data_IF_758576367248
#
_entry.id   IF_758576367248
#
_cell.length_a   1.000
_cell.length_b   1.000
_cell.length_c   1.000
_cell.angle_alpha   90.00
_cell.angle_beta   90.00
_cell.angle_gamma   90.00
#
_symmetry.space_group_name_H-M   'P 1'
#
loop_
_entity.id
_entity.type
_entity.pdbx_description
1 polymer ?
#
# COMPACT_ATOMS: atom_id res chain seq x y z
N UNK A 1 21.40 -30.66 16.13
CA UNK A 1 22.45 -30.02 15.85
C UNK A 1 21.87 -28.06 15.38
N UNK A 2 20.88 -27.99 14.87
CA UNK A 2 19.93 -26.85 15.17
C UNK A 2 20.47 -26.00 16.09
N UNK A 3 19.85 -26.46 17.12
CA UNK A 3 19.45 -25.59 18.49
C UNK A 3 20.95 -24.86 19.25
N UNK A 4 21.95 -26.02 18.83
CA UNK A 4 23.56 -26.18 19.41
C UNK A 4 24.45 -25.02 18.71
N UNK A 5 23.88 -24.79 17.58
CA UNK A 5 24.43 -23.70 16.24
C UNK A 5 23.99 -22.38 16.37
N UNK A 6 22.24 -22.21 16.73
CA UNK A 6 22.15 -21.08 17.29
C UNK A 6 22.53 -20.49 18.93
N UNK A 7 22.90 -21.47 19.29
CA UNK A 7 23.49 -21.14 20.88
C UNK A 7 24.91 -20.59 20.59
N UNK A 8 25.56 -21.16 19.73
CA UNK A 8 27.01 -20.80 19.78
C UNK A 8 26.93 -19.66 18.71
N UNK A 9 26.07 -19.38 18.00
CA UNK A 9 26.36 -18.18 16.66
C UNK A 9 25.48 -16.99 17.83
N UNK A 10 24.77 -17.24 19.40
CA UNK A 10 24.53 -16.27 19.87
C UNK A 10 25.89 -15.86 20.96
N UNK A 11 26.10 -17.04 21.28
CA UNK A 11 27.67 -16.41 22.21
C UNK A 11 28.86 -15.58 21.84
N UNK A 12 28.77 -16.02 20.08
CA UNK A 12 29.46 -15.22 18.99
C UNK A 12 28.89 -13.95 18.98
N UNK A 13 27.71 -13.55 18.69
CA UNK A 13 27.09 -12.27 18.61
C UNK A 13 26.72 -11.24 19.46
N UNK A 14 26.52 -12.17 20.76
CA UNK A 14 26.20 -11.10 22.05
C UNK A 14 27.32 -10.13 22.30
N UNK A 15 28.83 -10.28 22.66
CA UNK A 15 29.94 -9.51 23.02
C UNK A 15 30.27 -8.54 21.46
N UNK A 16 29.40 -8.50 20.49
CA UNK A 16 29.37 -7.94 19.23
C UNK A 16 28.36 -6.60 19.69
N UNK A 17 27.53 -6.94 20.21
CA UNK A 17 25.89 -5.79 20.32
C UNK A 17 26.80 -4.85 21.41
N UNK A 18 26.94 -5.68 22.78
CA UNK A 18 28.12 -5.03 24.03
C UNK A 18 28.51 -4.22 23.15
N UNK A 19 29.61 -4.02 22.56
CA UNK A 19 30.84 -3.71 21.97
C UNK A 19 30.37 -2.54 21.20
N UNK A 20 29.08 -2.36 20.09
CA UNK A 20 28.45 -1.30 19.81
C UNK A 20 27.82 -0.78 20.27
N UNK A 21 27.09 -0.94 21.35
CA UNK A 21 25.98 -0.35 22.23
C UNK A 21 24.48 -0.90 21.43
N UNK A 22 24.15 -1.81 20.99
CA UNK A 22 23.10 -2.29 20.43
C UNK A 22 21.97 -2.82 21.14
N UNK A 23 22.35 -3.31 22.52
CA UNK A 23 21.25 -4.45 23.37
C UNK A 23 20.18 -3.31 23.41
N UNK A 24 19.72 -1.93 23.71
CA UNK A 24 18.13 -1.76 23.74
C UNK A 24 17.95 -1.73 22.23
N UNK A 25 18.64 -1.70 20.99
CA UNK A 25 17.96 -2.23 19.92
C UNK A 25 17.09 -3.36 20.06
N UNK A 26 18.45 -4.52 20.38
CA UNK A 26 18.33 -5.94 20.35
C UNK A 26 17.05 -6.01 21.51
N UNK A 27 16.49 -5.33 23.09
CA UNK A 27 15.72 -5.86 23.55
C UNK A 27 13.86 -4.78 23.17
N UNK A 28 14.06 -3.78 22.32
CA UNK A 28 13.37 -3.87 21.46
C UNK A 28 12.52 -4.17 20.65
N UNK A 29 13.54 -4.86 19.39
CA UNK A 29 12.99 -5.65 18.39
C UNK A 29 12.70 -7.46 18.74
N UNK A 30 13.84 -7.83 19.83
CA UNK A 30 12.88 -9.00 20.66
C UNK A 30 11.88 -8.78 20.83
N UNK A 31 11.35 -7.97 22.18
CA UNK A 31 10.14 -7.50 22.90
C UNK A 31 8.69 -7.83 21.90
N UNK A 32 9.11 -7.12 20.61
CA UNK A 32 8.06 -7.07 19.37
C UNK A 32 7.82 -8.08 18.71
N UNK A 33 8.33 -9.28 18.75
CA UNK A 33 8.48 -10.75 18.57
C UNK A 33 6.70 -11.00 18.70
N UNK A 34 6.83 -11.45 19.95
CA UNK A 34 5.68 -11.90 21.18
C UNK A 34 4.00 -11.59 20.28
N UNK A 35 4.23 -10.19 20.03
CA UNK A 35 3.49 -8.75 19.54
C UNK A 35 3.06 -9.52 18.01
N UNK A 36 3.90 -9.46 17.04
CA UNK A 36 4.07 -9.96 15.83
C UNK A 36 3.54 -11.42 15.56
N UNK A 37 3.71 -12.29 16.56
CA UNK A 37 3.69 -13.51 16.19
C UNK A 37 1.81 -13.59 16.39
N UNK A 38 1.13 -12.86 18.13
CA UNK A 38 -0.15 -12.54 18.20
C UNK A 38 -1.02 -11.80 17.20
N UNK A 39 -0.43 -10.99 16.26
CA UNK A 39 -1.00 -10.08 15.16
C UNK A 39 -1.70 -11.50 14.42
N UNK A 40 -0.01 -11.81 13.73
CA UNK A 40 -0.37 -13.06 12.72
C UNK A 40 -1.17 -14.02 13.08
N UNK A 41 -1.51 -14.41 14.05
CA UNK A 41 -2.12 -16.00 14.75
C UNK A 41 -3.33 -15.54 15.30
N UNK A 42 -3.92 -14.33 15.68
CA UNK A 42 -5.12 -13.39 15.60
C UNK A 42 -5.49 -13.45 13.95
N UNK A 43 -5.32 -12.80 12.80
CA UNK A 43 -5.67 -12.63 12.26
C UNK A 43 -6.65 -11.36 11.70
N UNK A 44 -6.82 -10.91 10.87
CA UNK A 44 -8.48 -10.03 10.48
C UNK A 44 -9.24 -10.43 10.00
N UNK A 45 -10.13 -10.65 10.90
CA UNK A 45 -11.91 -10.93 9.96
C UNK A 45 -12.55 -10.61 8.86
N UNK A 46 -12.63 -10.54 8.00
CA UNK A 46 -13.61 -10.95 6.75
C UNK A 46 -14.95 -10.75 6.12
N UNK A 47 -15.51 -9.79 5.84
CA UNK A 47 -16.87 -10.08 6.07
C UNK A 47 -17.36 -10.68 4.55
N UNK A 48 -17.09 -12.18 4.71
CA UNK A 48 -17.14 -12.97 3.07
C UNK A 48 -18.01 -12.46 2.50
N UNK A 49 -19.18 -12.45 2.68
CA UNK A 49 -20.56 -12.51 2.10
C UNK A 49 -20.24 -11.29 1.34
N UNK A 50 -20.36 -9.94 2.13
CA UNK A 50 -19.68 -8.82 1.32
C UNK A 50 -19.37 -8.42 0.45
N UNK A 51 -17.59 -9.21 1.05
CA UNK A 51 -16.44 -9.46 -0.36
C UNK A 51 -17.08 -10.11 -1.78
N UNK A 52 -17.73 -11.27 -1.49
CA UNK A 52 -18.61 -11.83 -2.74
C UNK A 52 -19.26 -11.19 -3.36
N UNK A 53 -20.39 -10.77 -3.05
CA UNK A 53 -21.22 -9.85 -3.34
C UNK A 53 -20.40 -8.53 -4.05
N UNK A 54 -19.39 -7.81 -3.59
CA UNK A 54 -18.53 -6.40 -3.99
C UNK A 54 -18.05 -7.08 -5.32
N UNK A 55 -17.17 -8.28 -5.37
CA UNK A 55 -16.41 -9.28 -6.07
C UNK A 55 -17.95 -8.99 -7.32
N UNK A 56 -18.89 -9.83 -7.19
CA UNK A 56 -19.46 -10.05 -8.48
C UNK A 56 -19.80 -8.04 -8.93
N UNK A 57 -20.56 -7.64 -8.20
CA UNK A 57 -21.23 -5.83 -8.52
C UNK A 57 -19.91 -5.18 -9.68
N UNK A 58 -18.32 -5.48 -8.71
CA UNK A 58 -17.77 -4.80 -9.61
C UNK A 58 -17.41 -5.49 -10.62
N UNK A 59 -17.22 -7.00 -11.04
CA UNK A 59 -17.49 -7.59 -12.57
C UNK A 59 -18.55 -7.28 -12.93
N UNK A 60 -19.88 -6.76 -12.55
CA UNK A 60 -20.52 -6.49 -13.55
C UNK A 60 -20.10 -4.93 -14.06
N UNK A 61 -19.80 -4.15 -13.03
CA UNK A 61 -19.54 -3.00 -13.80
C UNK A 61 -18.48 -2.82 -14.45
N UNK A 62 -17.44 -3.43 -14.35
CA UNK A 62 -16.28 -4.03 -15.10
C UNK A 62 -16.83 -4.24 -16.99
N UNK A 63 -17.84 -5.13 -16.81
CA UNK A 63 -18.38 -5.70 -18.21
C UNK A 63 -19.26 -4.24 -18.44
N UNK A 64 -19.59 -3.44 -18.04
CA UNK A 64 -20.72 -2.65 -18.90
C UNK A 64 -19.60 -1.33 -18.79
N UNK A 65 -18.54 -1.01 -18.08
CA UNK A 65 -17.31 0.26 -18.53
C UNK A 65 -17.13 -0.64 -20.17
N UNK A 66 -16.48 -1.99 -20.36
CA UNK A 66 -16.11 -2.46 -21.45
C UNK A 66 -16.71 -2.30 -22.68
N UNK A 67 -18.49 -2.32 -22.54
CA UNK A 67 -19.24 -2.21 -23.52
C UNK A 67 -19.29 -0.54 -23.80
N UNK A 68 -19.42 0.06 -22.71
CA UNK A 68 -18.90 1.57 -22.78
C UNK A 68 -18.06 1.78 -24.00
N UNK A 69 -16.05 1.23 -23.81
CA UNK A 69 -15.31 1.80 -24.54
C UNK A 69 -15.37 0.94 -25.89
N UNK A 70 -16.72 -0.13 -26.02
CA UNK A 70 -16.43 -0.68 -27.46
C UNK A 70 -17.45 -0.01 -28.01
N UNK A 71 -18.55 0.24 -27.95
CA UNK A 71 -19.45 1.73 -27.98
C UNK A 71 -18.79 3.02 -28.53
N UNK A 72 -17.78 3.35 -27.96
CA UNK A 72 -17.19 4.87 -28.33
C UNK A 72 -16.12 4.35 -29.45
N UNK A 73 -15.35 3.85 -29.09
CA UNK A 73 -14.48 3.02 -30.17
C UNK A 73 -14.81 2.35 -31.50
N UNK A 74 -15.73 1.88 -31.44
CA UNK A 74 -16.22 0.34 -32.20
C UNK A 74 -15.04 -0.89 -32.24
N UNK A 75 -14.31 -0.88 -30.98
CA UNK A 75 -13.55 -1.97 -30.57
C UNK A 75 -13.41 -2.49 -29.07
N UNK A 76 -13.51 -3.57 -29.62
CA UNK A 76 -13.14 -4.62 -28.46
C UNK A 76 -11.47 -3.94 -27.68
N UNK A 77 -11.60 -4.15 -25.90
CA UNK A 77 -10.44 -3.56 -26.10
C UNK A 77 -9.80 -4.91 -24.60
N UNK A 78 -8.06 -4.95 -24.40
CA UNK A 78 -8.10 -5.72 -23.37
C UNK A 78 -7.38 -4.54 -22.82
N UNK A 79 -7.87 -4.42 -21.81
CA UNK A 79 -7.20 -2.74 -21.19
C UNK A 79 -6.27 -2.97 -20.26
N UNK A 80 -5.46 -4.55 -20.37
CA UNK A 80 -3.69 -4.51 -19.78
C UNK A 80 -3.07 -4.68 -20.99
N UNK A 81 -3.34 -4.95 -22.23
CA UNK A 81 -2.82 -4.85 -23.46
C UNK A 81 -2.73 -3.65 -24.14
N UNK A 82 -1.83 -2.59 -24.32
CA UNK A 82 -1.22 -1.53 -24.82
C UNK A 82 -1.52 -1.16 -25.78
N UNK A 83 -0.99 -2.46 -26.87
CA UNK A 83 -1.83 -2.70 -28.33
C UNK A 83 -3.26 -3.15 -28.46
N UNK A 84 -4.03 -3.35 -28.06
CA UNK A 84 -5.51 -3.33 -27.87
C UNK A 84 -5.88 -2.45 -27.58
N UNK A 85 -5.35 -1.43 -26.41
CA UNK A 85 -5.55 -0.10 -26.29
C UNK A 85 -5.36 0.83 -27.26
N UNK A 86 -4.15 0.82 -27.81
CA UNK A 86 -4.13 1.79 -28.98
C UNK A 86 -5.35 1.79 -30.38
N UNK A 87 -5.35 0.50 -30.55
CA UNK A 87 -6.83 0.29 -31.64
C UNK A 87 -7.43 1.12 -31.31
N UNK A 88 -8.24 1.23 -30.31
CA UNK A 88 -9.52 2.03 -30.08
C UNK A 88 -8.81 3.69 -29.92
N UNK A 89 -7.67 4.30 -29.47
CA UNK A 89 -7.19 5.49 -29.56
C UNK A 89 -7.14 5.53 -31.53
N UNK A 90 -5.99 4.98 -31.85
CA UNK A 90 -5.98 4.63 -33.92
C UNK A 90 -7.54 4.95 -34.39
N UNK A 91 -8.92 4.16 -33.77
CA UNK A 91 -9.67 4.58 -34.47
C UNK A 91 -10.51 5.89 -34.49
N UNK A 92 -10.29 6.39 -33.77
CA UNK A 92 -11.03 7.77 -33.00
C UNK A 92 -9.80 8.77 -33.32
N UNK A 93 -8.69 8.74 -33.89
CA UNK A 93 -7.50 9.41 -34.30
C UNK A 93 -7.34 10.13 -33.30
N UNK A 94 -6.87 9.55 -32.05
CA UNK A 94 -6.52 10.43 -30.95
C UNK A 94 -5.42 9.71 -30.79
N UNK A 95 -4.28 11.16 -30.36
CA UNK A 95 -2.56 10.32 -30.41
C UNK A 95 -2.04 10.35 -28.74
N UNK A 96 -1.44 9.13 -28.92
CA UNK A 96 -0.94 8.48 -27.15
C UNK A 96 0.30 8.90 -27.43
N UNK A 97 0.84 8.44 -26.20
CA UNK A 97 2.84 8.70 -26.09
C UNK A 97 2.90 6.99 -26.41
N UNK A 98 4.38 7.35 -26.54
CA UNK A 98 5.29 6.08 -26.92
C UNK A 98 6.19 5.59 -25.99
N UNK A 99 6.83 4.78 -25.86
CA UNK A 99 8.10 4.68 -25.39
C UNK A 99 9.21 5.03 -26.44
N UNK A 100 10.36 5.88 -25.50
CA UNK A 100 11.36 6.01 -26.26
C UNK A 100 12.17 4.74 -26.89
N UNK A 101 12.51 3.84 -25.99
CA UNK A 101 13.17 2.48 -26.59
C UNK A 101 12.94 1.75 -27.99
N UNK A 102 11.28 1.59 -27.27
CA UNK A 102 10.46 0.56 -28.52
C UNK A 102 9.49 0.57 -29.22
N UNK A 103 9.28 2.11 -29.41
CA UNK A 103 8.30 2.90 -30.30
C UNK A 103 7.04 2.18 -29.39
N UNK A 104 6.30 1.59 -28.85
CA UNK A 104 5.58 0.35 -28.21
C UNK A 104 4.78 1.99 -27.73
N UNK A 105 3.48 1.60 -27.77
CA UNK A 105 2.46 2.19 -26.85
C UNK A 105 2.30 2.57 -25.72
N UNK A 106 2.21 3.61 -25.06
CA UNK A 106 2.16 3.80 -23.64
C UNK A 106 1.56 4.72 -22.49
N UNK A 107 0.53 4.00 -21.82
CA UNK A 107 -0.95 4.14 -21.16
C UNK A 107 -0.41 4.22 -20.39
N UNK A 108 0.03 5.02 -19.27
CA UNK A 108 0.66 5.29 -18.09
C UNK A 108 -0.79 6.11 -17.13
N UNK A 109 -1.08 5.56 -16.04
CA UNK A 109 -2.27 6.02 -14.84
C UNK A 109 -2.19 7.22 -15.37
N UNK A 110 -1.31 7.90 -14.93
CA UNK A 110 -1.78 9.67 -15.06
C UNK A 110 -1.58 10.04 -16.30
N UNK A 111 -1.29 9.51 -17.50
CA UNK A 111 -2.01 10.22 -18.60
C UNK A 111 -3.14 10.02 -18.70
N UNK A 112 -3.35 8.88 -18.82
CA UNK A 112 -5.13 8.57 -18.95
C UNK A 112 -5.94 9.55 -17.91
N UNK A 113 -5.75 9.48 -16.83
CA UNK A 113 -6.11 10.02 -15.84
C UNK A 113 -6.34 11.76 -16.52
N UNK A 114 -5.29 12.75 -16.51
CA UNK A 114 -4.62 13.69 -17.29
C UNK A 114 -5.91 14.14 -18.54
N UNK A 115 -6.55 13.04 -18.97
CA UNK A 115 -7.05 12.92 -20.29
C UNK A 115 -8.73 13.28 -20.32
N UNK A 116 -9.12 14.88 -20.44
CA UNK A 116 -10.49 15.08 -20.57
C UNK A 116 -12.16 14.22 -21.70
N UNK A 117 -11.17 13.84 -22.65
CA UNK A 117 -11.89 12.74 -23.63
C UNK A 117 -12.41 11.49 -23.09
N UNK A 118 -13.58 11.09 -23.65
CA UNK A 118 -14.94 10.09 -22.99
C UNK A 118 -13.51 8.54 -23.26
N UNK A 119 -12.91 7.97 -24.27
CA UNK A 119 -12.46 6.83 -24.21
C UNK A 119 -11.05 6.76 -23.48
N UNK A 120 -10.72 7.78 -23.01
CA UNK A 120 -9.18 7.71 -22.17
C UNK A 120 -9.84 7.15 -20.47
N UNK A 121 -11.42 7.92 -20.24
CA UNK A 121 -11.77 8.43 -18.74
C UNK A 121 -12.65 6.83 -19.15
N UNK A 122 -13.28 6.09 -19.45
CA UNK A 122 -13.96 5.14 -19.99
C UNK A 122 -12.95 4.10 -19.51
N UNK A 123 -11.93 3.80 -20.06
CA UNK A 123 -10.19 2.83 -20.09
C UNK A 123 -10.26 3.18 -18.51
N UNK A 124 -10.00 4.44 -18.09
CA UNK A 124 -9.31 4.78 -16.51
C UNK A 124 -10.32 3.55 -15.39
N UNK A 125 -11.75 4.07 -15.97
CA UNK A 125 -12.91 3.07 -14.97
C UNK A 125 -13.16 1.86 -15.18
N UNK A 126 -12.57 0.88 -16.33
CA UNK A 126 -12.40 -0.13 -16.45
C UNK A 126 -11.40 -0.65 -15.65
N UNK A 127 -10.12 0.09 -15.28
CA UNK A 127 -8.99 -0.71 -15.33
C UNK A 127 -9.25 -0.87 -13.20
N UNK A 128 -9.34 0.79 -13.48
CA UNK A 128 -9.66 1.20 -11.91
C UNK A 128 -10.66 -0.10 -11.43
N UNK A 129 -11.88 -0.60 -12.19
CA UNK A 129 -12.88 -1.60 -11.28
C UNK A 129 -12.23 -3.17 -11.30
N UNK A 130 -11.48 -3.31 -12.69
CA UNK A 130 -10.71 -4.79 -12.70
C UNK A 130 -9.84 -4.63 -11.48
N UNK A 131 -8.91 -3.93 -10.99
CA UNK A 131 -7.74 -3.79 -10.14
C UNK A 131 -8.47 -3.92 -8.84
N UNK A 132 -9.23 -3.27 -8.68
CA UNK A 132 -10.30 -3.59 -7.42
C UNK A 132 -10.22 -4.91 -6.87
N UNK A 133 -11.28 -5.41 -8.13
CA UNK A 133 -11.67 -6.69 -8.09
C UNK A 133 -10.24 -7.95 -7.53
N UNK A 134 -9.91 -8.01 -8.83
CA UNK A 134 -8.82 -9.16 -8.65
C UNK A 134 -7.34 -9.01 -7.69
N UNK A 135 -7.57 -7.49 -7.56
CA UNK A 135 -5.80 -7.33 -6.71
C UNK A 135 -6.39 -7.57 -5.47
N UNK A 136 -7.29 -7.22 -5.19
CA UNK A 136 -7.66 -6.63 -3.50
C UNK A 136 -8.78 -7.84 -3.09
N UNK A 137 -9.63 -8.19 -3.91
CA UNK A 137 -10.91 -8.70 -3.25
C UNK A 137 -10.33 -9.87 -3.85
N UNK A 138 -10.28 -10.37 -5.23
CA UNK A 138 -9.54 -11.76 -5.26
C UNK A 138 -8.50 -12.47 -4.98
N UNK A 139 -7.12 -11.31 -5.15
CA UNK A 139 -6.15 -12.09 -4.85
C UNK A 139 -5.89 -11.62 -3.02
N UNK A 140 -5.89 -10.70 -2.62
CA UNK A 140 -5.51 -10.26 -1.41
C UNK A 140 -6.30 -10.94 -0.44
N UNK A 141 -7.74 -11.09 -0.40
CA UNK A 141 -8.33 -11.58 -0.02
C UNK A 141 -8.73 -13.03 0.08
N UNK A 142 -9.28 -13.51 -1.13
CA UNK A 142 -9.97 -14.51 -1.47
C UNK A 142 -8.74 -16.23 -1.36
N UNK A 143 -7.69 -15.16 -1.70
CA UNK A 143 -6.28 -16.83 -1.91
C UNK A 143 -5.97 -16.29 -1.00
N UNK A 144 -6.04 -15.67 0.28
CA UNK A 144 -5.09 -15.57 1.75
C UNK A 144 -6.60 -15.99 2.83
N UNK A 145 -7.54 -16.31 2.50
CA UNK A 145 -8.36 -16.14 3.88
C UNK A 145 -8.37 -17.74 3.74
N UNK A 146 -7.88 -17.65 5.28
CA UNK A 146 -8.44 -18.94 6.14
C UNK A 146 -9.13 -18.75 7.22
N UNK A 147 -10.05 -20.11 7.32
CA UNK A 147 -10.88 -19.22 8.28
C UNK A 147 -11.73 -18.43 8.74
N UNK A 148 -12.37 -17.25 8.03
CA UNK A 148 -12.99 -16.25 7.12
C UNK A 148 -12.05 -15.12 7.93
N UNK A 149 -10.61 -15.12 7.92
CA UNK A 149 -9.55 -14.55 8.22
C UNK A 149 -8.24 -14.40 7.51
N UNK A 150 -7.58 -13.20 7.56
CA UNK A 150 -6.39 -12.76 6.98
C UNK A 150 -5.19 -12.92 8.08
N UNK A 151 -4.41 -13.57 7.56
CA UNK A 151 -3.37 -13.72 8.28
C UNK A 151 -1.77 -13.13 7.79
N UNK A 152 -1.82 -12.18 7.15
CA UNK A 152 -0.43 -11.36 6.79
C UNK A 152 0.36 -11.43 7.49
N UNK A 153 1.85 -11.62 7.17
CA UNK A 153 2.79 -11.31 7.63
C UNK A 153 4.12 -9.93 7.91
N UNK A 154 4.09 -9.97 9.28
CA UNK A 154 4.75 -8.56 9.67
C UNK A 154 6.15 -9.11 9.47
N UNK A 155 7.48 -8.18 9.07
CA UNK A 155 8.46 -8.35 8.87
C UNK A 155 9.42 -6.70 9.48
N UNK A 156 9.63 -7.40 10.27
CA UNK A 156 10.32 -6.19 11.04
C UNK A 156 12.02 -5.77 10.80
N UNK A 157 12.59 -6.72 10.50
CA UNK A 157 13.82 -6.74 10.02
C UNK A 157 13.93 -7.03 8.57
N UNK A 158 14.99 -6.61 7.90
CA UNK A 158 15.18 -7.21 6.49
C UNK A 158 15.91 -8.81 6.50
N UNK A 159 15.09 -9.46 5.89
CA UNK A 159 15.59 -11.30 5.71
C UNK A 159 15.47 -10.98 4.21
N UNK A 160 15.94 -12.79 3.39
CA UNK A 160 15.52 -13.42 1.95
C UNK A 160 13.98 -12.87 1.75
N UNK A 161 12.77 -13.41 2.72
CA UNK A 161 11.29 -12.98 2.54
C UNK A 161 10.69 -11.63 3.25
N UNK A 162 11.78 -10.85 3.07
CA UNK A 162 11.09 -9.58 2.91
C UNK A 162 11.48 -8.28 4.23
N UNK A 163 10.96 -7.50 4.60
CA UNK A 163 11.58 -6.35 5.07
C UNK A 163 12.24 -5.40 4.99
N UNK A 164 12.75 -4.27 5.31
CA UNK A 164 13.28 -3.23 5.03
C UNK A 164 14.74 -2.42 5.46
N UNK A 165 15.39 -1.93 5.25
CA UNK A 165 16.89 -1.70 5.35
C UNK A 165 16.45 -0.58 6.75
N UNK A 166 14.98 0.24 6.64
CA UNK A 166 15.15 1.81 7.10
C UNK A 166 14.27 1.21 8.04
N UNK A 167 14.48 0.13 9.00
CA UNK A 167 13.48 -0.08 10.12
C UNK A 167 11.96 0.14 10.44
N UNK A 168 11.50 0.22 9.14
CA UNK A 168 10.16 0.19 9.18
C UNK A 168 9.59 -1.27 8.55
N UNK A 169 8.36 -1.55 9.48
CA UNK A 169 8.10 -2.94 9.11
C UNK A 169 7.12 -2.77 8.08
N UNK A 170 7.60 -4.38 7.18
CA UNK A 170 6.92 -4.73 5.89
C UNK A 170 6.07 -5.58 6.24
N UNK A 171 4.71 -6.10 5.01
CA UNK A 171 4.10 -6.60 4.92
C UNK A 171 3.59 -7.46 3.90
N UNK A 172 3.51 -9.11 4.14
CA UNK A 172 3.83 -9.81 3.08
C UNK A 172 2.45 -10.80 2.90
N UNK A 173 2.22 -11.52 2.10
CA UNK A 173 1.32 -12.71 2.35
C UNK A 173 -0.22 -12.73 3.14
N UNK A 174 -0.78 -12.02 2.98
CA UNK A 174 -0.75 -10.60 1.66
C UNK A 174 -0.44 -9.38 1.99
N UNK A 175 0.32 -8.72 1.32
CA UNK A 175 0.69 -6.98 1.83
C UNK A 175 -0.81 -5.97 2.14
N UNK A 176 -0.76 -5.71 3.24
CA UNK A 176 -2.03 -5.18 3.91
C UNK A 176 -1.64 -3.84 3.88
N UNK A 177 -0.73 -3.22 3.78
CA UNK A 177 -0.22 -1.92 3.07
C UNK A 177 -0.54 -1.61 2.19
N UNK A 178 -0.92 -1.85 0.47
CA UNK A 178 -1.73 -1.88 -0.54
C UNK A 178 -2.99 -1.89 -0.34
N UNK A 179 -3.95 -2.07 0.37
CA UNK A 179 -5.00 -1.81 0.74
C UNK A 179 -5.50 0.50 0.05
N UNK A 180 -6.06 -0.02 -0.85
CA UNK A 180 -6.03 1.66 -1.21
C UNK A 180 -6.98 2.37 -0.76
N UNK A 181 -6.03 3.64 -0.39
CA UNK A 181 -6.62 4.79 0.55
C UNK A 181 -6.94 6.01 -0.43
N UNK A 182 -6.47 6.42 -1.58
CA UNK A 182 -6.74 7.61 -2.16
C UNK A 182 -7.92 7.58 -2.41
N UNK A 183 -8.29 6.66 -3.03
CA UNK A 183 -10.02 6.95 -4.33
C UNK A 183 -11.04 6.11 -3.07
N UNK A 184 -11.68 7.27 -3.06
CA UNK A 184 -12.75 7.64 -1.79
C UNK A 184 -13.63 6.53 -1.86
N UNK A 185 -13.96 6.23 -3.36
CA UNK A 185 -15.57 5.08 -3.58
C UNK A 185 -14.60 3.54 -3.29
N UNK A 186 -14.01 3.31 -4.59
CA UNK A 186 -13.38 2.12 -4.54
C UNK A 186 -12.71 1.76 -3.53
N UNK A 187 -11.52 2.66 -2.84
CA UNK A 187 -10.67 2.32 -1.70
C UNK A 187 -11.72 1.97 -0.26
N UNK A 188 -12.76 2.88 -0.11
CA UNK A 188 -13.55 2.25 0.82
C UNK A 188 -14.30 0.90 0.59
N UNK A 189 -14.72 0.64 -0.66
CA UNK A 189 -15.67 -0.76 -0.71
C UNK A 189 -14.61 -2.21 -0.61
N UNK A 190 -13.16 -1.90 -0.43
CA UNK A 190 -12.42 -2.86 0.11
C UNK A 190 -12.13 -2.57 1.51
N UNK A 191 -11.98 -1.71 2.08
CA UNK A 191 -11.58 -1.30 3.50
C UNK A 191 -13.21 -1.82 4.48
N UNK A 192 -14.00 -1.54 4.01
CA UNK A 192 -15.09 -2.28 4.41
C UNK A 192 -15.17 -3.62 4.40
N UNK A 193 -14.56 -4.30 3.91
CA UNK A 193 -14.34 -5.77 3.86
C UNK A 193 -13.81 -6.34 5.56
N UNK A 194 -13.36 -5.71 5.64
CA UNK A 194 -12.29 -5.69 6.43
C UNK A 194 -13.03 -5.11 8.15
N UNK A 195 -13.44 -6.13 9.25
CA UNK A 195 -14.45 -5.86 9.99
C UNK A 195 -13.74 -6.47 11.84
N UNK A 196 -14.46 -5.60 12.61
CA UNK A 196 -13.67 -5.88 13.82
C UNK A 196 -14.42 -7.52 14.14
N UNK A 197 -13.42 -8.36 15.38
CA UNK A 197 -14.42 -9.24 16.31
C UNK A 197 -15.96 -8.86 17.04
N UNK A 198 -16.67 -9.32 17.30
CA UNK A 198 -17.50 -9.84 17.79
C UNK A 198 -17.75 -8.85 18.86
N UNK A 199 -18.13 -7.62 19.55
CA UNK A 199 -18.13 -6.70 20.59
C UNK A 199 -16.89 -6.18 20.58
N UNK A 200 -15.72 -6.46 19.34
CA UNK A 200 -14.66 -5.03 19.31
C UNK A 200 -15.65 -4.00 18.60
N UNK A 201 -14.61 -3.10 18.21
CA UNK A 201 -14.38 -1.53 17.59
C UNK A 201 -13.14 -1.56 16.73
N UNK A 202 -13.10 -1.24 15.84
CA UNK A 202 -11.71 -0.47 14.76
C UNK A 202 -11.15 0.52 15.56
N UNK A 203 -10.11 0.93 16.11
CA UNK A 203 -9.48 2.02 16.67
C UNK A 203 -8.17 2.32 15.78
N UNK A 204 -8.23 3.90 15.16
CA UNK A 204 -7.30 4.21 14.17
C UNK A 204 -6.29 5.54 15.05
N UNK A 205 -5.60 5.03 15.08
CA UNK A 205 -4.02 5.53 15.48
C UNK A 205 -3.18 6.09 14.96
N UNK A 206 -2.78 7.31 14.46
CA UNK A 206 -2.08 7.93 13.92
C UNK A 206 -1.25 9.24 14.36
N UNK A 207 0.14 9.21 14.03
CA UNK A 207 0.90 10.45 14.44
C UNK A 207 0.77 11.63 13.62
N UNK A 208 0.52 13.09 14.29
CA UNK A 208 0.56 13.84 12.79
C UNK A 208 1.66 14.28 12.94
N UNK A 209 2.00 14.22 11.76
CA UNK A 209 3.36 14.64 10.71
C UNK A 209 4.43 14.38 11.43
N UNK A 210 4.90 12.96 11.89
CA UNK A 210 6.00 12.38 12.39
C UNK A 210 7.31 12.36 12.20
N UNK A 211 7.56 12.27 10.94
CA UNK A 211 8.42 12.76 10.20
C UNK A 211 9.07 13.75 9.81
N UNK A 212 8.59 14.95 9.70
CA UNK A 212 8.64 16.48 9.56
C UNK A 212 9.18 16.95 11.32
N UNK A 213 7.93 16.25 12.14
CA UNK A 213 8.44 16.92 13.66
C UNK A 213 9.82 16.19 13.75
N UNK A 214 10.33 14.67 14.12
CA UNK A 214 11.32 13.96 13.98
C UNK A 214 12.96 15.16 13.27
N UNK A 215 12.25 15.61 11.89
CA UNK A 215 13.44 16.14 11.38
C UNK A 215 13.55 17.42 11.92
N UNK A 216 12.26 18.33 12.40
CA UNK A 216 12.76 19.59 13.05
C UNK A 216 13.44 19.32 14.16
N UNK A 217 12.66 18.34 15.44
CA UNK A 217 13.61 18.13 16.42
C UNK A 217 15.29 17.14 16.16
N UNK A 218 15.79 17.04 15.50
CA UNK A 218 17.27 16.28 15.15
C UNK A 218 17.89 17.34 14.71
N UNK A 219 17.12 18.31 13.95
CA UNK A 219 17.92 19.31 13.37
C UNK A 219 18.17 21.06 14.39
N UNK A 220 17.33 20.62 15.33
CA UNK A 220 17.33 21.70 16.90
C UNK A 220 18.72 21.23 17.41
N UNK A 221 18.61 19.59 17.67
CA UNK A 221 19.59 19.24 18.40
C UNK A 221 21.19 19.69 17.56
N UNK A 222 21.72 19.80 16.53
CA UNK A 222 22.10 20.01 15.86
C UNK A 222 22.20 21.78 15.17
N UNK A 223 21.67 22.22 16.10
CA UNK A 223 21.51 23.73 15.84
C UNK A 223 21.89 24.35 14.33
N UNK A 224 20.66 23.54 13.48
CA UNK A 224 20.83 24.33 11.92
C UNK A 224 19.83 25.71 12.18
N UNK A 225 19.60 26.43 11.32
CA UNK A 225 19.64 27.69 11.16
C UNK A 225 18.17 27.41 10.92
N UNK A 226 17.36 27.98 11.56
CA UNK A 226 16.11 28.07 11.70
C UNK A 226 15.19 27.01 12.68
N UNK A 227 16.39 26.13 13.17
CA UNK A 227 15.52 24.85 13.58
C UNK A 227 14.90 25.51 14.78
N UNK A 228 15.01 26.00 15.61
CA UNK A 228 14.16 26.65 16.70
C UNK A 228 12.68 27.11 16.71
N UNK A 229 12.90 28.07 15.65
CA UNK A 229 11.82 28.71 15.21
C UNK A 229 10.76 27.28 14.82
N UNK A 230 11.33 26.88 13.93
CA UNK A 230 10.57 25.49 13.24
C UNK A 230 9.87 24.94 14.39
N UNK A 231 11.00 24.49 15.89
CA UNK A 231 10.91 24.04 16.98
C UNK A 231 9.67 24.06 17.59
N UNK A 232 9.35 25.92 17.95
CA UNK A 232 8.63 26.95 18.43
C UNK A 232 7.16 26.67 17.51
N UNK A 233 6.93 26.63 16.07
CA UNK A 233 6.11 26.78 15.40
C UNK A 233 5.10 25.01 15.30
N UNK A 234 5.85 23.80 15.61
CA UNK A 234 5.50 22.68 15.80
C UNK A 234 4.84 22.56 17.48
N UNK A 235 5.15 23.14 18.16
CA UNK A 235 4.23 23.58 19.82
C UNK A 235 3.05 23.50 19.54
N UNK A 236 2.44 24.92 18.14
CA UNK A 236 1.27 24.33 17.75
C UNK A 236 0.73 22.87 17.27
N UNK A 237 -0.32 22.60 18.22
CA UNK A 237 -0.79 21.67 17.70
C UNK A 237 -1.32 21.24 16.20
N UNK A 238 -1.97 22.65 15.63
CA UNK A 238 -2.26 22.62 13.74
C UNK A 238 -0.96 23.34 12.85
N UNK A 239 -0.18 23.06 13.37
CA UNK A 239 1.00 23.43 12.47
C UNK A 239 1.20 21.93 11.41
N UNK A 240 1.38 23.06 10.20
CA UNK A 240 1.26 21.95 8.99
C UNK A 240 2.66 22.29 8.25
N UNK A 241 3.56 21.13 8.22
CA UNK A 241 4.88 21.24 7.58
C UNK A 241 4.81 21.98 5.84
N UNK A 242 3.79 21.67 5.48
CA UNK A 242 3.84 22.14 4.09
C UNK A 242 3.11 23.67 3.52
N UNK A 243 2.80 24.02 5.09
CA UNK A 243 2.08 25.81 4.92
C UNK A 243 3.73 26.41 5.54
N UNK A 244 4.36 26.18 6.45
CA UNK A 244 5.27 26.01 7.08
C UNK A 244 6.27 26.40 6.05
N UNK A 245 6.28 25.63 5.07
CA UNK A 245 7.89 25.35 4.06
C UNK A 245 7.60 26.29 2.89
N UNK A 246 5.72 26.64 2.46
CA UNK A 246 5.27 27.63 1.24
C UNK A 246 5.43 29.33 1.62
N UNK A 247 4.95 29.28 2.85
CA UNK A 247 5.49 30.72 3.66
C UNK A 247 6.36 31.15 3.82
#
# INVERSE_FOLDING_TARGET
QDAALTLKLWNEMKPVLDKQNLNSIYELESGLLPLLIEMRWRGILIDQDKAGQTSEQLKQKEKQALKEIKAISGVSVEIWASASVAKAFDKLNIKYPRTIRTNAPSFTSQWLENHTDTLPQAIVKAIKLNKIRTTFIDKMIFEHLHNGRIHGQLHPLRSDNGGTVTGRFSYSTPNLQQVPVKDPELGRLVRELFIPDDNAFWGTFDYSQQEPRLTVHYSSLTKQLGAQQAVEEYQNEEADFHQIVAD
#
